data_IF_487608795221
#
_entry.id   IF_487608795221
#
_cell.length_a   1.000
_cell.length_b   1.000
_cell.length_c   1.000
_cell.angle_alpha   90.00
_cell.angle_beta   90.00
_cell.angle_gamma   90.00
#
_symmetry.space_group_name_H-M   'P 1'
#
loop_
_entity.id
_entity.type
_entity.pdbx_description
1 polymer ?
#
# COMPACT_ATOMS: atom_id res chain seq x y z
N UNK A 1 28.71 47.18 -33.12
CA UNK A 1 28.23 46.86 -32.05
C UNK A 1 26.90 45.96 -32.17
N UNK A 2 27.09 44.53 -31.42
CA UNK A 2 25.97 43.33 -31.48
C UNK A 2 25.44 44.07 -30.15
N UNK A 3 24.00 44.00 -29.84
CA UNK A 3 23.30 43.60 -29.16
C UNK A 3 23.26 42.44 -27.83
N UNK A 4 23.98 41.98 -26.83
CA UNK A 4 23.69 41.13 -26.25
C UNK A 4 22.08 40.67 -25.81
N UNK A 5 21.65 39.41 -26.02
CA UNK A 5 20.48 39.19 -25.56
C UNK A 5 21.16 37.84 -24.96
N UNK A 6 21.15 37.53 -23.57
CA UNK A 6 21.60 36.32 -22.63
C UNK A 6 20.02 35.75 -22.71
N UNK A 7 19.91 35.10 -23.07
CA UNK A 7 18.78 33.67 -22.31
C UNK A 7 19.55 33.21 -21.23
N UNK A 8 19.40 33.81 -19.72
CA UNK A 8 18.87 33.23 -18.70
C UNK A 8 17.73 32.81 -18.34
N UNK A 9 17.65 31.54 -19.31
CA UNK A 9 16.23 30.67 -19.06
C UNK A 9 16.92 29.92 -17.50
N UNK A 10 16.36 30.41 -16.73
CA UNK A 10 16.53 29.58 -15.33
C UNK A 10 15.20 28.27 -15.72
N UNK A 11 16.16 27.19 -16.18
CA UNK A 11 15.37 26.12 -15.75
C UNK A 11 15.27 25.83 -14.16
N UNK A 12 13.79 26.60 -13.58
CA UNK A 12 14.43 25.70 -12.11
C UNK A 12 14.06 23.97 -12.39
N UNK A 13 14.93 23.31 -12.16
CA UNK A 13 14.69 21.96 -11.79
C UNK A 13 13.84 21.77 -10.91
N UNK A 14 12.62 21.32 -11.40
CA UNK A 14 11.32 21.27 -10.18
C UNK A 14 12.34 20.07 -9.72
N UNK A 15 13.05 19.48 -9.01
CA UNK A 15 13.57 18.75 -8.33
C UNK A 15 12.01 17.63 -7.53
N UNK A 16 11.88 17.40 -8.83
CA UNK A 16 10.80 16.27 -8.56
C UNK A 16 11.69 14.97 -7.43
N UNK A 17 11.15 15.40 -5.87
CA UNK A 17 12.17 14.57 -4.51
C UNK A 17 11.45 13.19 -4.86
N UNK A 18 12.64 11.91 -4.96
CA UNK A 18 12.62 10.70 -5.69
C UNK A 18 12.39 10.23 -4.39
N UNK A 19 11.76 11.03 -3.42
CA UNK A 19 11.90 10.14 -1.87
C UNK A 19 10.82 9.88 -1.47
N UNK A 20 9.89 9.53 -2.19
CA UNK A 20 8.95 8.83 -2.05
C UNK A 20 8.90 6.93 -1.74
N UNK A 21 9.56 6.68 -0.68
CA UNK A 21 9.63 5.08 -0.65
C UNK A 21 8.26 4.58 -0.69
N UNK A 22 7.51 3.48 -1.58
CA UNK A 22 6.76 2.70 -1.49
C UNK A 22 7.32 1.44 -0.74
N UNK A 23 5.87 1.25 0.19
CA UNK A 23 5.84 -0.24 0.79
C UNK A 23 4.76 -1.36 0.38
N UNK A 24 5.47 -2.14 -0.02
CA UNK A 24 4.04 -3.17 0.10
C UNK A 24 4.07 -4.00 1.04
N UNK A 25 2.70 -4.40 1.79
CA UNK A 25 2.27 -5.02 2.53
C UNK A 25 1.38 -6.03 1.90
N UNK A 26 1.95 -7.61 2.33
CA UNK A 26 1.27 -8.68 1.34
C UNK A 26 1.54 -9.80 2.40
N UNK A 27 1.04 -9.70 3.62
CA UNK A 27 1.52 -11.01 4.53
C UNK A 27 -0.21 -11.28 5.22
N UNK A 28 -0.37 -12.27 6.01
CA UNK A 28 -1.46 -12.71 6.60
C UNK A 28 -2.16 -13.68 6.72
N UNK A 29 -2.35 -14.58 5.27
CA UNK A 29 -2.85 -15.87 4.79
C UNK A 29 -2.11 -16.89 6.08
N UNK A 30 -1.57 -17.04 6.22
CA UNK A 30 -0.65 -18.26 6.74
C UNK A 30 -1.13 -17.98 8.50
N UNK A 31 -1.19 -16.46 9.03
CA UNK A 31 -1.73 -16.31 10.47
C UNK A 31 -2.92 -16.71 10.50
N UNK A 32 -3.62 -17.06 9.41
CA UNK A 32 -5.23 -17.16 9.46
C UNK A 32 -5.62 -18.53 10.27
N UNK A 33 -4.19 -19.53 10.09
CA UNK A 33 -4.72 -20.78 10.73
C UNK A 33 -4.09 -20.74 12.51
N UNK A 34 -3.43 -19.85 12.89
CA UNK A 34 -3.16 -19.75 14.09
C UNK A 34 -3.48 -18.27 14.96
N UNK A 35 -4.09 -17.15 14.06
CA UNK A 35 -4.77 -15.92 15.12
C UNK A 35 -5.86 -16.08 14.35
N UNK A 36 -7.37 -15.12 15.12
CA UNK A 36 -7.54 -14.43 14.86
C UNK A 36 -8.05 -13.33 13.89
N UNK A 37 -8.60 -13.28 12.46
CA UNK A 37 -8.48 -11.94 11.66
C UNK A 37 -8.90 -10.59 12.13
N UNK A 38 -9.21 -10.57 13.20
CA UNK A 38 -9.44 -9.20 14.14
C UNK A 38 -7.76 -9.22 14.50
N UNK A 39 -6.93 -9.93 14.99
CA UNK A 39 -5.37 -9.78 15.42
C UNK A 39 -4.52 -9.54 14.16
N UNK A 40 -4.78 -9.83 12.91
CA UNK A 40 -4.11 -9.88 11.53
C UNK A 40 -4.60 -8.40 11.46
N UNK A 41 -5.90 -7.71 11.32
CA UNK A 41 -6.25 -6.70 10.93
C UNK A 41 -5.76 -5.47 12.26
N UNK A 42 -5.36 -5.48 13.25
CA UNK A 42 -4.70 -5.22 14.41
C UNK A 42 -2.90 -4.73 14.13
N UNK A 43 -2.74 -5.54 13.63
CA UNK A 43 -0.86 -5.86 13.67
C UNK A 43 -1.09 -5.35 12.13
N UNK A 44 -1.66 -5.31 10.55
CA UNK A 44 -1.77 -4.57 9.84
C UNK A 44 -1.69 -2.91 10.38
N UNK A 45 -3.03 -2.72 10.35
CA UNK A 45 -2.85 -0.86 11.42
C UNK A 45 -1.65 -0.38 12.05
N UNK A 46 -0.95 -1.52 12.86
CA UNK A 46 -0.14 -0.75 13.24
C UNK A 46 1.26 -0.77 12.93
N UNK A 47 1.60 -1.70 11.76
CA UNK A 47 2.41 -1.54 10.80
C UNK A 47 2.20 -0.49 10.06
N UNK A 48 1.15 -0.31 9.26
CA UNK A 48 0.57 0.65 8.35
C UNK A 48 1.05 2.47 9.48
N UNK A 49 0.88 2.28 10.40
CA UNK A 49 0.67 3.61 11.37
C UNK A 49 2.11 3.92 11.58
N UNK A 50 3.18 2.88 11.93
CA UNK A 50 4.49 2.98 12.48
C UNK A 50 5.45 3.23 10.75
N UNK A 51 4.80 2.38 9.66
CA UNK A 51 5.58 3.30 8.50
C UNK A 51 5.47 4.98 7.55
N UNK A 52 4.07 5.47 8.19
CA UNK A 52 3.84 6.49 8.25
C UNK A 52 4.29 7.56 8.75
N UNK A 53 4.39 7.17 10.33
CA UNK A 53 5.46 7.65 11.31
C UNK A 53 6.86 7.88 11.21
N UNK A 54 7.43 7.09 10.53
CA UNK A 54 8.90 6.85 10.17
C UNK A 54 8.89 7.29 8.56
N UNK A 55 8.31 7.27 7.74
CA UNK A 55 8.27 7.66 6.21
C UNK A 55 7.30 8.07 5.94
N UNK A 56 6.77 9.30 6.36
CA UNK A 56 5.41 10.52 6.33
C UNK A 56 5.02 10.90 4.82
N UNK A 57 6.50 10.85 3.90
CA UNK A 57 5.73 10.83 2.29
C UNK A 57 5.70 9.71 1.46
N UNK A 58 5.89 8.08 2.47
CA UNK A 58 6.05 7.25 1.42
C UNK A 58 4.53 7.07 1.44
N UNK A 59 4.52 5.95 -0.29
CA UNK A 59 2.72 5.07 0.19
C UNK A 59 3.23 4.48 0.48
N UNK A 60 2.30 3.77 1.44
CA UNK A 60 1.83 2.07 1.85
C UNK A 60 0.97 1.36 0.97
N UNK A 61 1.54 0.35 0.30
CA UNK A 61 0.11 -0.25 -0.36
C UNK A 61 -0.16 -1.88 0.43
N UNK A 62 -1.66 -1.93 0.44
CA UNK A 62 -1.87 -3.40 1.15
C UNK A 62 -2.29 -4.08 0.25
N UNK A 63 -1.63 -5.06 -0.30
CA UNK A 63 -2.41 -6.33 -0.83
C UNK A 63 -3.29 -7.32 -0.49
N UNK A 64 -4.71 -6.80 -0.88
CA UNK A 64 -5.56 -8.09 -0.24
C UNK A 64 -5.18 -9.76 -0.16
N UNK A 65 -5.50 -10.18 0.59
CA UNK A 65 -5.26 -11.90 0.20
C UNK A 65 -5.76 -12.34 -0.83
N UNK A 66 -5.05 -13.40 -1.42
CA UNK A 66 -5.38 -14.33 -2.74
C UNK A 66 -6.31 -15.21 -1.75
N UNK A 67 -7.53 -14.89 -3.00
CA UNK A 67 -8.82 -16.36 -2.74
C UNK A 67 -7.95 -17.97 -2.44
N UNK A 68 -8.54 -18.43 -1.92
CA UNK A 68 -8.14 -20.02 -1.81
C UNK A 68 -9.07 -20.93 -1.78
N UNK A 69 -9.02 -22.37 -2.39
CA UNK A 69 -10.09 -23.41 -2.37
C UNK A 69 -9.89 -24.32 -0.69
N UNK A 70 -9.59 -23.37 -0.11
CA UNK A 70 -9.46 -25.09 1.24
C UNK A 70 -10.51 -24.14 2.05
N UNK A 71 -10.76 -24.50 3.65
CA UNK A 71 -11.38 -24.03 4.73
C UNK A 71 -11.79 -22.42 5.08
N UNK A 72 -10.37 -22.13 4.46
CA UNK A 72 -10.10 -21.05 5.05
C UNK A 72 -10.63 -19.86 4.15
N UNK A 73 -11.18 -20.05 2.68
CA UNK A 73 -11.54 -19.05 1.72
C UNK A 73 -12.30 -18.04 2.22
N UNK A 74 -13.54 -18.46 3.62
CA UNK A 74 -14.52 -17.42 3.82
C UNK A 74 -13.91 -16.88 5.06
N UNK A 75 -12.24 -16.88 5.76
CA UNK A 75 -12.14 -15.91 6.65
C UNK A 75 -11.29 -15.40 5.58
N UNK A 76 -10.74 -15.56 4.92
CA UNK A 76 -9.57 -14.48 3.66
C UNK A 76 -11.01 -13.74 3.34
N UNK A 77 -12.03 -14.36 2.43
CA UNK A 77 -13.04 -12.95 2.02
C UNK A 77 -13.52 -12.17 3.23
N UNK A 78 -13.78 -12.24 4.44
CA UNK A 78 -14.03 -11.47 5.52
C UNK A 78 -13.52 -10.51 6.20
N UNK A 79 -11.81 -11.12 6.12
CA UNK A 79 -10.62 -10.08 6.59
C UNK A 79 -10.65 -9.22 5.12
N UNK A 80 -10.24 -9.41 3.82
CA UNK A 80 -9.94 -8.83 2.80
C UNK A 80 -11.20 -7.73 2.76
N UNK A 81 -12.71 -7.67 3.03
CA UNK A 81 -13.44 -6.77 3.63
C UNK A 81 -13.49 -6.17 4.68
N UNK A 82 -12.80 -6.75 5.43
CA UNK A 82 -12.75 -6.04 6.58
C UNK A 82 -11.23 -4.52 6.60
N UNK A 83 -10.15 -5.27 5.39
CA UNK A 83 -9.48 -4.47 5.39
C UNK A 83 -9.85 -3.60 4.51
N UNK A 84 -10.44 -3.72 3.61
CA UNK A 84 -11.23 -2.65 2.73
C UNK A 84 -11.63 -1.45 2.95
N UNK A 85 -12.88 -2.23 4.26
CA UNK A 85 -13.23 -1.12 5.00
C UNK A 85 -12.82 -0.02 5.85
N UNK A 86 -11.49 -0.52 6.67
CA UNK A 86 -10.70 -0.13 7.40
C UNK A 86 -9.56 0.75 6.87
N UNK A 87 -8.97 0.66 5.82
CA UNK A 87 -8.06 1.14 5.19
C UNK A 87 -8.83 2.23 3.76
N UNK A 88 -9.63 2.16 3.25
CA UNK A 88 -10.09 3.03 2.05
C UNK A 88 -9.98 4.16 1.93
N UNK A 89 -9.61 5.00 2.63
CA UNK A 89 -9.89 6.65 3.29
C UNK A 89 -8.46 6.96 3.86
N UNK A 90 -7.87 6.06 4.84
CA UNK A 90 -6.41 6.60 4.75
C UNK A 90 -5.41 7.17 4.15
N UNK A 91 -5.12 8.33 4.32
CA UNK A 91 -4.03 8.93 3.26
C UNK A 91 -3.09 8.30 3.16
N UNK A 92 -1.80 8.12 1.73
CA UNK A 92 -0.99 7.70 1.31
C UNK A 92 -0.93 5.98 1.67
N UNK A 93 -2.55 5.96 1.91
CA UNK A 93 -2.14 4.11 2.01
C UNK A 93 -3.17 3.60 0.27
N UNK A 94 -3.17 2.57 0.02
CA UNK A 94 -3.87 2.22 -1.27
C UNK A 94 -4.17 0.70 -0.82
N UNK A 95 -4.98 0.35 -1.55
CA UNK A 95 -5.82 -1.21 -1.58
C UNK A 95 -5.31 -1.52 -2.91
N UNK A 96 -4.56 -2.79 -3.07
CA UNK A 96 -4.46 -3.73 -4.31
C UNK A 96 -5.30 -5.30 -4.29
N UNK A 97 -5.80 -5.25 -5.26
CA UNK A 97 -6.93 -6.33 -5.02
C UNK A 97 -6.17 -7.21 -6.19
N UNK A 98 -6.03 -8.85 -6.04
CA UNK A 98 -5.82 -9.58 -7.37
C UNK A 98 -6.82 -10.02 -8.30
N UNK A 99 -6.70 -9.86 -9.53
CA UNK A 99 -7.21 -10.77 -10.04
C UNK A 99 -6.94 -12.40 -9.79
N UNK A 100 -8.12 -12.97 -9.96
CA UNK A 100 -7.91 -14.40 -9.52
C UNK A 100 -6.85 -15.21 -10.49
N UNK A 101 -5.34 -15.39 -9.93
CA UNK A 101 -4.45 -15.99 -11.24
C UNK A 101 -4.21 -17.48 -11.44
N UNK A 102 -5.80 -18.18 -10.59
CA UNK A 102 -5.69 -19.98 -11.19
C UNK A 102 -7.01 -19.43 -12.10
N UNK A 103 -6.52 -20.19 -13.19
CA UNK A 103 -7.59 -20.29 -14.29
C UNK A 103 -8.91 -21.28 -13.75
N UNK A 104 -9.89 -20.83 -14.68
CA UNK A 104 -11.09 -21.34 -14.14
C UNK A 104 -11.34 -22.93 -15.34
#
# INVERSE_FOLDING_TARGET
MPHSHKWHQHYKRNTISKNGKTFIIHCGTNDLEQIDASQILVKLKTLENQLHKKYPQSRVIISLLLPRADKLNGAVNSLNETIQKEFKDIAHTALVEHNNITPQ
#
